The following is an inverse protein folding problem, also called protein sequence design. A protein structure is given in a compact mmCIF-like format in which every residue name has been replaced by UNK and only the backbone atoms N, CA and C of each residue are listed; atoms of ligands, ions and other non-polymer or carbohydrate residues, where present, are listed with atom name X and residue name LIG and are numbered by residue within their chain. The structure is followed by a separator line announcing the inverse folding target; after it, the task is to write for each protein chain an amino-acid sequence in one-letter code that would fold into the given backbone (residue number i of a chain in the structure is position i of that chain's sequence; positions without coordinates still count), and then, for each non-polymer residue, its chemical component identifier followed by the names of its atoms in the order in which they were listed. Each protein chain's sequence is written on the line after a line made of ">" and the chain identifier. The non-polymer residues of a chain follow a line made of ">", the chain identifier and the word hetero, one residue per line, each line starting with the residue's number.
data_IF_861525816052
#
_entry.id   IF_861525816052
#
_cell.length_a   1.000
_cell.length_b   1.000
_cell.length_c   1.000
_cell.angle_alpha   90.00
_cell.angle_beta   90.00
_cell.angle_gamma   90.00
#
_symmetry.space_group_name_H-M   'P 1'
#
loop_
_entity.id
_entity.type
_entity.pdbx_description
1 polymer ?
#
# COMPACT_ATOMS: atom_id res chain seq x y z
N UNK A 1 32.56 -2.53 8.46
CA UNK A 1 30.94 -1.68 8.33
C UNK A 1 29.98 -2.51 7.54
N UNK A 2 29.36 -3.02 7.66
CA UNK A 2 28.49 -3.94 6.96
C UNK A 2 27.23 -2.66 6.68
N UNK A 3 27.15 -2.38 5.11
CA UNK A 3 26.03 -1.84 4.55
C UNK A 3 24.60 -2.16 5.56
N UNK A 4 23.34 -1.56 6.02
CA UNK A 4 22.36 -2.10 6.31
C UNK A 4 22.06 -2.37 4.94
N UNK A 5 20.66 -3.23 5.40
CA UNK A 5 20.44 -4.19 4.38
C UNK A 5 19.32 -3.51 3.79
N UNK A 6 19.52 -3.37 2.02
CA UNK A 6 18.97 -2.40 1.13
C UNK A 6 17.38 -2.63 1.48
N UNK A 7 16.60 -3.99 1.64
CA UNK A 7 15.44 -4.02 1.58
C UNK A 7 14.59 -3.53 2.97
N UNK A 8 15.11 -3.11 3.88
CA UNK A 8 14.73 -2.94 4.96
C UNK A 8 14.27 -1.22 5.04
N UNK A 9 15.57 -0.75 4.11
CA UNK A 9 15.46 0.83 3.76
C UNK A 9 14.10 1.05 3.11
N UNK A 10 13.52 0.05 1.88
CA UNK A 10 13.04 0.63 1.33
C UNK A 10 11.32 -0.06 2.14
N UNK A 11 11.47 -1.19 2.70
CA UNK A 11 10.40 -1.39 3.48
C UNK A 11 9.96 -0.21 4.43
N UNK A 12 11.00 0.35 5.04
CA UNK A 12 10.75 1.62 5.63
C UNK A 12 9.91 2.61 5.13
N UNK A 13 10.33 3.18 3.64
CA UNK A 13 9.64 3.85 3.12
C UNK A 13 8.40 3.44 2.69
N UNK A 14 7.98 2.10 2.08
CA UNK A 14 6.79 1.81 2.01
C UNK A 14 5.40 2.17 3.23
N UNK A 15 6.15 1.68 4.13
CA UNK A 15 5.60 2.02 5.51
C UNK A 15 5.14 3.42 5.51
N UNK A 16 6.26 4.24 5.66
CA UNK A 16 5.60 6.05 5.61
C UNK A 16 4.61 6.29 4.36
N UNK A 17 5.47 5.82 3.16
CA UNK A 17 3.70 5.97 2.39
C UNK A 17 2.76 5.26 2.08
N UNK A 18 2.32 4.37 3.13
CA UNK A 18 0.83 3.69 3.35
C UNK A 18 0.52 4.29 4.14
N UNK A 19 1.28 4.97 5.70
CA UNK A 19 0.71 6.04 6.48
C UNK A 19 0.24 7.26 5.79
N UNK A 20 0.95 7.70 4.30
CA UNK A 20 0.33 9.03 3.73
C UNK A 20 -0.78 8.24 2.87
N UNK A 21 -0.71 7.47 2.30
CA UNK A 21 -1.90 6.88 1.92
C UNK A 21 -3.52 6.52 2.79
N UNK A 22 -3.06 6.14 3.85
CA UNK A 22 -3.86 5.93 4.68
C UNK A 22 -5.17 7.63 5.33
N UNK A 23 -4.16 8.53 5.58
CA UNK A 23 -4.60 10.05 5.59
C UNK A 23 -5.44 10.25 4.15
N UNK A 24 -5.15 10.31 2.84
CA UNK A 24 -5.54 10.58 2.12
C UNK A 24 -6.56 9.51 1.47
N UNK A 25 -6.65 8.33 1.60
CA UNK A 25 -7.66 7.48 1.70
C UNK A 25 -8.74 8.14 2.77
N UNK A 26 -8.90 8.74 3.70
CA UNK A 26 -9.72 8.97 4.81
C UNK A 26 -10.13 10.03 4.55
N UNK A 27 -9.60 11.14 4.07
CA UNK A 27 -9.66 12.60 3.25
C UNK A 27 -10.49 12.63 2.03
N UNK A 28 -10.30 11.27 1.44
CA UNK A 28 -11.08 10.85 0.23
C UNK A 28 -12.59 10.78 0.15
N UNK A 29 -12.52 9.67 1.45
CA UNK A 29 -13.70 8.67 1.76
C UNK A 29 -14.74 10.15 2.42
N UNK A 30 -14.17 10.97 2.66
CA UNK A 30 -14.88 12.02 3.56
C UNK A 30 -15.28 13.35 2.85
N UNK A 31 -14.49 13.36 1.88
CA UNK A 31 -14.78 13.92 0.17
C UNK A 31 -16.26 12.96 -0.71
N UNK A 32 -16.06 11.90 -0.57
CA UNK A 32 -16.81 11.24 -1.15
C UNK A 32 -18.51 11.33 -0.79
N UNK A 33 -18.43 11.11 0.95
CA UNK A 33 -19.44 10.95 1.56
C UNK A 33 -20.22 12.83 1.52
N UNK A 34 -19.54 13.53 1.75
CA UNK A 34 -19.70 14.66 1.61
C UNK A 34 -20.15 15.54 0.11
N UNK A 35 -20.00 14.68 -0.81
CA UNK A 35 -20.48 15.04 -2.45
C UNK A 35 -19.75 16.35 -2.72
N UNK A 36 -18.20 16.38 -2.16
CA UNK A 36 -17.61 17.09 -2.47
C UNK A 36 -17.17 18.07 -3.99
N UNK A 37 -17.03 19.14 -4.40
CA UNK A 37 -16.39 19.16 -5.63
C UNK A 37 -14.81 18.99 -5.41
N UNK A 38 -13.84 18.26 -4.71
CA UNK A 38 -12.58 18.10 -4.32
C UNK A 38 -12.20 17.05 -4.16
N UNK A 39 -13.46 15.97 -4.58
CA UNK A 39 -13.20 14.10 -4.73
C UNK A 39 -12.10 14.02 -5.31
N UNK A 40 -11.98 15.31 -6.91
CA UNK A 40 -11.30 14.17 -8.07
C UNK A 40 -9.73 14.62 -7.44
N UNK A 41 -9.10 15.65 -6.45
CA UNK A 41 -8.29 16.32 -6.26
C UNK A 41 -7.53 15.08 -5.04
N UNK A 42 -8.30 14.95 -4.47
CA UNK A 42 -8.27 13.74 -3.31
C UNK A 42 -7.95 12.51 -4.29
N UNK A 43 -8.95 11.96 -4.96
CA UNK A 43 -8.62 11.06 -5.50
C UNK A 43 -6.79 10.77 -6.69
N UNK A 44 -7.02 11.73 -6.68
CA UNK A 44 -5.15 11.43 -7.66
C UNK A 44 -4.36 11.77 -6.64
N UNK A 45 -4.60 12.75 -5.85
CA UNK A 45 -3.35 12.49 -4.60
C UNK A 45 -3.00 10.95 -4.23
N UNK A 46 -4.36 10.64 -3.68
CA UNK A 46 -4.33 8.98 -3.43
C UNK A 46 -3.98 8.01 -4.39
N UNK A 47 -4.03 7.91 -5.85
CA UNK A 47 -3.87 7.05 -6.77
C UNK A 47 -2.08 7.47 -6.98
N UNK A 48 -1.72 8.26 -6.76
CA UNK A 48 -0.47 8.93 -7.58
C UNK A 48 0.52 8.08 -5.79
N UNK A 49 0.25 8.77 -4.71
CA UNK A 49 0.85 7.33 -3.59
C UNK A 49 0.75 6.23 -3.50
N UNK A 50 -0.64 5.96 -3.77
CA UNK A 50 -0.85 4.30 -4.22
C UNK A 50 0.23 3.77 -5.44
N UNK A 51 0.22 4.38 -6.69
CA UNK A 51 1.27 4.07 -7.38
C UNK A 51 2.49 3.81 -6.99
N UNK A 52 3.13 5.11 -6.74
CA UNK A 52 4.52 4.77 -5.79
C UNK A 52 4.74 4.05 -5.42
N UNK A 53 3.78 3.35 -4.07
CA UNK A 53 4.18 2.06 -3.55
C UNK A 53 3.78 0.51 -4.23
N UNK A 54 2.99 0.76 -5.60
CA UNK A 54 2.83 -0.30 -6.32
C UNK A 54 4.64 -0.67 -7.17
N UNK A 55 5.04 0.13 -7.43
CA UNK A 55 6.57 0.39 -8.01
C UNK A 55 7.40 0.16 -6.99
N UNK A 56 7.40 0.34 -5.91
CA UNK A 56 8.35 0.06 -4.83
C UNK A 56 8.61 -1.58 -4.24
N UNK A 57 6.80 -2.08 -4.43
CA UNK A 57 6.71 -3.37 -4.44
C UNK A 57 7.06 -4.02 -5.54
N UNK A 58 7.16 -3.70 -6.96
CA UNK A 58 7.93 -4.31 -7.61
C UNK A 58 9.16 -4.98 -7.61
N UNK A 59 9.74 -3.52 -7.36
CA UNK A 59 10.91 -4.04 -7.32
C UNK A 59 11.38 -4.42 -5.82
N UNK A 60 10.74 -4.19 -4.55
CA UNK A 60 11.40 -5.39 -3.72
C UNK A 60 11.14 -6.52 -4.14
N UNK A 61 10.42 -6.96 -4.88
CA UNK A 61 9.91 -8.13 -5.38
C UNK A 61 10.59 -8.91 -5.92
N UNK A 62 11.31 -8.31 -7.17
CA UNK A 62 12.52 -8.60 -7.45
C UNK A 62 13.33 -8.88 -6.88
N UNK A 63 13.77 -8.29 -6.29
CA UNK A 63 15.11 -8.23 -4.89
C UNK A 63 15.03 -9.93 -4.36
N UNK A 64 13.73 -9.85 -3.70
CA UNK A 64 12.95 -11.17 -2.80
C UNK A 64 13.31 -12.37 -3.67
N UNK A 65 13.09 -12.56 -5.09
CA UNK A 65 13.24 -13.30 -6.18
C UNK A 65 14.51 -13.62 -6.91
N UNK A 66 15.60 -12.84 -6.84
CA UNK A 66 17.00 -12.59 -7.05
C UNK A 66 17.29 -13.57 -5.74
N UNK A 67 17.18 -13.04 -4.40
CA UNK A 67 17.75 -13.58 -3.45
C UNK A 67 17.15 -15.32 -3.06
N UNK A 68 16.02 -15.81 -3.60
CA UNK A 68 14.76 -17.01 -3.60
C UNK A 68 16.00 -18.09 -4.23
N UNK A 69 16.71 -17.36 -5.58
CA UNK A 69 17.07 -17.93 -6.60
C UNK A 69 18.77 -18.69 -6.35
N UNK A 70 19.28 -17.51 -5.62
CA UNK A 70 20.73 -17.79 -4.82
C UNK A 70 21.23 -17.31 -3.12
N UNK A 71 20.03 -18.08 -2.20
CA UNK A 71 20.35 -18.05 -0.78
C UNK A 71 22.14 -18.11 -0.15
N UNK A 72 22.80 -18.79 -0.67
CA UNK A 72 24.13 -19.11 -0.30
C UNK A 72 24.83 -17.48 -0.78
N UNK A 73 24.47 -17.24 -1.45
CA UNK A 73 25.51 -15.88 -1.84
C UNK A 73 25.00 -14.71 -1.01
N UNK A 74 23.90 -14.95 -0.54
CA UNK A 74 22.85 -13.38 0.11
C UNK A 74 23.88 -13.86 2.20
N UNK A 75 23.39 -14.91 2.44
CA UNK A 75 23.75 -15.43 3.82
C UNK A 75 21.86 -15.31 4.63
N UNK A 76 20.97 -14.78 3.71
CA UNK A 76 19.66 -14.95 3.95
C UNK A 76 18.99 -15.89 4.63
N UNK A 77 18.55 -15.72 6.03
CA UNK A 77 17.98 -17.35 6.64
C UNK A 77 15.99 -17.35 6.08
N UNK A 78 15.93 -18.60 5.79
CA UNK A 78 14.73 -18.69 5.02
C UNK A 78 13.44 -18.37 5.76
N UNK A 79 13.53 -17.95 7.08
CA UNK A 79 12.75 -17.52 8.39
C UNK A 79 12.80 -15.82 7.48
N UNK A 80 13.73 -15.25 7.22
CA UNK A 80 13.82 -13.67 7.44
C UNK A 80 13.01 -13.64 5.65
N UNK A 81 13.36 -14.36 4.89
CA UNK A 81 12.90 -14.86 3.30
C UNK A 81 11.59 -14.89 3.34
N UNK A 82 11.22 -15.42 4.43
CA UNK A 82 9.40 -15.58 4.73
C UNK A 82 8.92 -14.71 5.01
N UNK A 83 9.24 -13.34 6.31
CA UNK A 83 8.75 -12.26 6.88
C UNK A 83 9.03 -11.73 5.24
N UNK A 84 9.90 -10.96 4.50
CA UNK A 84 9.79 -10.47 3.33
C UNK A 84 8.68 -10.37 2.52
N UNK A 85 8.60 -11.67 2.36
CA UNK A 85 7.15 -12.12 1.42
C UNK A 85 5.92 -11.98 2.11
N UNK A 86 5.82 -12.18 3.18
CA UNK A 86 4.72 -11.74 4.49
C UNK A 86 4.49 -10.50 4.08
N UNK A 87 5.56 -9.60 4.42
CA UNK A 87 5.16 -7.65 4.38
C UNK A 87 4.69 -7.75 3.04
N UNK A 88 5.40 -8.27 1.94
CA UNK A 88 5.20 -7.64 0.52
C UNK A 88 3.50 -8.23 0.50
N UNK A 89 3.18 -9.15 0.80
CA UNK A 89 1.78 -9.57 0.26
C UNK A 89 0.93 -8.75 1.16
N UNK A 90 1.13 -8.56 2.43
CA UNK A 90 0.33 -7.43 3.41
C UNK A 90 -0.14 -6.25 2.75
N UNK A 91 1.26 -5.69 2.52
CA UNK A 91 1.12 -4.56 1.48
C UNK A 91 0.46 -4.85 0.16
N UNK A 92 0.77 -5.36 -0.41
CA UNK A 92 -0.64 -5.63 -2.09
C UNK A 92 -1.35 -5.54 -1.43
N UNK A 93 -1.79 -6.12 -0.73
CA UNK A 93 -3.41 -6.85 0.18
C UNK A 93 -4.08 -5.22 0.52
N UNK A 94 -3.69 -4.35 1.53
CA UNK A 94 -3.69 -3.04 1.33
C UNK A 94 -3.68 -2.10 0.09
N UNK A 95 -3.08 -2.27 -0.51
CA UNK A 95 -3.33 -1.21 -2.09
C UNK A 95 -4.25 -2.14 -2.92
N UNK A 96 -4.40 -2.79 -2.92
CA UNK A 96 -5.42 -3.99 -3.73
C UNK A 96 -7.36 -3.14 -3.25
N UNK A 97 -7.24 -3.30 -2.04
CA UNK A 97 -8.18 -2.83 -1.63
C UNK A 97 -8.37 -1.51 -1.64
N UNK A 98 -7.69 -0.74 -1.48
CA UNK A 98 -7.92 1.08 -1.65
C UNK A 98 -8.52 0.94 -2.70
N UNK A 99 -7.19 0.04 -4.01
CA UNK A 99 -7.89 0.05 -5.75
C UNK A 99 -9.06 0.08 -5.65
N UNK A 100 -9.46 -1.17 -5.09
CA UNK A 100 -10.93 -1.95 -5.28
C UNK A 100 -11.83 -0.41 -5.11
N UNK A 101 -12.08 0.09 -3.65
CA UNK A 101 -12.48 0.65 -3.21
C UNK A 101 -12.46 2.33 -4.25
N UNK A 102 -11.61 2.67 -4.68
CA UNK A 102 -11.06 3.92 -5.89
C UNK A 102 -11.96 3.63 -6.68
N UNK A 103 -12.33 2.15 -6.93
CA UNK A 103 -12.85 2.04 -8.39
C UNK A 103 -14.38 2.01 -8.12
N UNK A 104 -15.16 1.51 -6.47
CA UNK A 104 -16.87 1.92 -6.43
C UNK A 104 -16.69 2.26 -5.46
N UNK A 105 -16.53 4.18 -5.74
CA UNK A 105 -16.97 4.71 -4.70
C UNK A 105 -18.35 5.02 -4.23
N UNK A 106 -19.57 4.22 -4.76
CA UNK A 106 -20.74 3.94 -4.26
C UNK A 106 -20.79 2.93 -3.29
N UNK A 107 -19.33 1.71 -3.16
CA UNK A 107 -19.81 1.17 -1.87
C UNK A 107 -19.91 1.64 -0.39
N UNK A 108 -19.17 2.70 -0.65
CA UNK A 108 -18.99 3.61 0.39
C UNK A 108 -20.44 4.11 0.99
N UNK A 109 -21.20 5.09 -0.14
CA UNK A 109 -22.18 5.81 -0.01
C UNK A 109 -23.63 4.79 0.43
N UNK A 110 -23.22 3.13 0.12
CA UNK A 110 -24.42 2.01 0.51
C UNK A 110 -24.28 1.39 1.37
N UNK A 111 -23.18 1.69 2.54
CA UNK A 111 -22.60 1.50 3.36
C UNK A 111 -21.67 -0.06 4.14
N UNK A 112 -21.42 -0.07 2.79
CA UNK A 112 -20.88 -1.71 2.01
C UNK A 112 -19.04 -1.77 2.34
N UNK A 113 -18.60 -0.79 2.63
CA UNK A 113 -17.58 -0.27 2.31
C UNK A 113 -16.41 -1.35 3.48
N UNK A 114 -15.89 -2.11 2.79
CA UNK A 114 -14.82 -2.95 3.63
C UNK A 114 -13.68 -1.83 4.57
N UNK A 115 -13.27 -2.45 5.62
CA UNK A 115 -12.53 -1.30 6.62
C UNK A 115 -11.12 -1.90 6.12
N UNK A 116 -10.35 -1.15 5.55
CA UNK A 116 -8.90 -0.80 5.30
C UNK A 116 -8.01 -0.81 6.23
N UNK A 117 -7.26 -2.16 6.88
CA UNK A 117 -6.14 -1.85 7.85
C UNK A 117 -4.59 -1.75 6.73
N UNK A 118 -4.44 -0.08 7.62
CA UNK A 118 -3.10 -0.03 6.79
C UNK A 118 -1.87 -0.25 7.87
N UNK A 119 -2.11 -0.89 8.59
CA UNK A 119 -1.11 -1.45 9.53
C UNK A 119 -0.49 -2.49 9.68
N UNK A 120 1.01 -2.59 9.09
CA UNK A 120 1.88 -3.57 8.43
C UNK A 120 2.23 -4.52 9.50
N UNK A 121 1.75 -5.48 9.73
CA UNK A 121 3.47 -6.17 10.34
C UNK A 121 5.10 -6.09 10.39
N UNK A 122 5.35 -5.03 11.09
CA UNK A 122 7.02 -4.70 10.99
C UNK A 122 7.88 -5.14 11.97
N UNK A 123 8.40 -6.37 11.78
CA UNK A 123 9.70 -6.90 13.03
C UNK A 123 9.76 -6.11 14.10
N UNK A 124 9.81 -4.41 13.48
CA UNK A 124 10.56 -4.07 14.69
C UNK A 124 9.04 -3.17 15.77
N UNK A 125 8.29 -3.10 14.88
CA UNK A 125 7.00 -2.74 15.74
C UNK A 125 6.79 -3.67 17.30
N UNK A 126 7.44 -4.53 17.18
CA UNK A 126 7.10 -6.03 18.27
C UNK A 126 7.76 -5.31 19.68
N UNK A 127 9.24 -4.78 18.97
CA UNK A 127 10.43 -4.63 19.99
C UNK A 127 10.06 -3.30 20.58
N UNK A 128 9.89 -2.31 19.89
CA UNK A 128 9.12 -0.69 20.75
C UNK A 128 7.73 -1.26 21.18
N UNK A 129 6.72 -1.97 21.80
CA UNK A 129 5.81 -2.31 22.55
C UNK A 129 6.56 -2.70 23.88
N UNK A 130 7.50 -3.30 23.66
CA UNK A 130 8.83 -3.92 24.55
C UNK A 130 9.42 -2.92 25.47
N UNK A 131 9.67 -1.90 24.76
CA UNK A 131 10.73 -1.10 25.43
C UNK A 131 9.84 0.48 26.47
N UNK A 132 8.89 0.33 26.34
CA UNK A 132 7.59 1.41 26.97
C UNK A 132 7.29 0.82 28.49
N UNK A 133 7.77 -0.90 28.77
CA UNK A 133 6.95 -1.03 29.84
C UNK A 133 7.87 -1.79 30.82
N UNK A 134 8.51 -0.87 31.67
CA UNK A 134 9.96 -1.68 32.71
C UNK A 134 9.05 -0.33 33.95
N UNK A 135 8.06 -0.91 35.29
CA UNK A 135 8.25 -0.47 36.15
C UNK A 135 6.59 -1.05 36.65
N UNK A 136 6.62 -1.96 37.50
CA UNK A 136 5.34 -2.60 38.11
C UNK A 136 5.38 -4.40 38.60
N UNK A 137 5.81 -4.49 40.07
CA UNK A 137 6.12 -5.40 40.51
C UNK A 137 4.94 -6.22 41.38
N UNK A 138 5.20 -7.47 40.71
CA UNK A 138 4.21 -7.96 42.09
C UNK A 138 3.03 -8.33 42.49
N UNK A 139 1.68 -9.43 42.00
CA UNK A 139 0.53 -9.87 42.82
C UNK A 139 -0.03 -11.11 42.15
N UNK A 140 -0.39 -12.38 43.08
CA UNK A 140 -0.92 -13.01 43.00
C UNK A 140 -2.48 -13.02 43.00
N UNK A 141 -3.54 -14.08 42.49
CA UNK A 141 -4.54 -14.40 43.09
C UNK A 141 -5.68 -13.30 42.12
N UNK A 142 -6.92 -14.06 41.63
CA UNK A 142 -7.87 -15.44 41.73
C UNK A 142 -9.45 -14.91 42.20
N UNK A 143 -10.11 -15.05 41.30
CA UNK A 143 -11.39 -15.09 41.40
C UNK A 143 -12.55 -15.10 42.53
N UNK A 144 -13.83 -14.48 42.10
CA UNK A 144 -14.89 -14.11 42.84
C UNK A 144 -15.92 -13.40 42.91
N UNK A 145 -17.19 -13.89 41.91
CA UNK A 145 -18.00 -13.12 41.33
C UNK A 145 -18.81 -13.32 42.54
N UNK A 146 -18.72 -12.18 43.25
CA UNK A 146 -20.81 -12.06 44.24
C UNK A 146 -20.40 -11.45 45.62
N UNK A 147 -21.01 -9.69 44.89
CA UNK A 147 -20.82 -9.18 46.16
C UNK A 147 -22.22 -8.13 45.74
N UNK A 148 -22.79 -8.01 44.60
CA UNK A 148 -23.93 -6.99 44.07
C UNK A 148 -24.95 -7.24 44.75
N UNK A 149 -25.54 -7.63 45.62
CA UNK A 149 -26.80 -8.37 45.84
C UNK A 149 -27.52 -7.94 47.13
N UNK A 150 -26.76 -6.88 47.92
CA UNK A 150 -26.97 -6.65 49.60
C UNK A 150 -27.63 -4.81 49.88
N UNK A 151 -27.61 -3.67 48.96
CA UNK A 151 -27.85 -2.56 49.10
C UNK A 151 -29.83 -2.14 48.60
N UNK A 152 -30.67 -3.10 47.98
CA UNK A 152 -31.53 -3.09 47.19
C UNK A 152 -32.63 -2.77 48.10
N UNK A 153 -32.58 -2.93 49.20
CA UNK A 153 -33.87 -2.97 50.17
C UNK A 153 -33.80 -1.75 51.19
N UNK A 154 -33.90 -0.13 51.16
CA UNK A 154 -34.47 0.39 52.08
C UNK A 154 -34.32 1.92 51.38
N UNK A 155 -35.19 2.46 50.81
CA UNK A 155 -35.20 4.20 50.86
C UNK A 155 -36.64 4.93 49.97
N UNK A 156 -37.82 5.09 50.51
CA UNK A 156 -38.69 5.76 49.21
C UNK A 156 -38.10 7.32 49.54
N UNK A 157 -38.46 7.81 48.59
CA UNK A 157 -38.49 8.81 47.60
C UNK A 157 -37.63 9.97 48.16
N UNK A 158 -36.19 10.44 47.47
CA UNK A 158 -35.61 11.93 47.47
C UNK A 158 -34.79 11.81 46.55
N UNK A 159 -34.54 12.29 45.15
CA UNK A 159 -33.89 13.36 45.03
C UNK A 159 -33.51 13.77 43.83
N UNK A 160 -34.48 14.96 42.94
CA UNK A 160 -34.22 14.87 41.81
C UNK A 160 -32.65 15.82 41.53
N UNK A 161 -32.62 16.60 42.52
CA UNK A 161 -30.65 17.06 42.05
C UNK A 161 -29.73 16.42 42.06
N UNK A 162 -29.78 15.00 42.35
CA UNK A 162 -29.11 13.46 42.03
C UNK A 162 -28.91 13.12 40.38
N UNK A 163 -30.02 13.04 39.72
CA UNK A 163 -30.23 12.83 38.39
C UNK A 163 -29.85 13.95 37.26
N UNK A 164 -29.92 15.14 37.24
CA UNK A 164 -29.18 16.22 36.91
C UNK A 164 -27.84 16.06 37.27
N UNK A 165 -27.01 15.94 38.16
CA UNK A 165 -25.59 16.17 38.20
C UNK A 165 -25.39 15.14 37.80
N UNK A 166 -26.13 13.66 37.23
CA UNK A 166 -25.26 12.44 36.27
C UNK A 166 -25.43 13.31 35.13
N UNK A 167 -26.69 13.58 34.49
CA UNK A 167 -26.32 13.96 33.22
C UNK A 167 -25.34 15.10 32.67
N UNK A 168 -24.88 16.23 33.98
CA UNK A 168 -24.27 17.29 33.73
C UNK A 168 -22.94 16.62 33.57
N UNK A 169 -22.45 15.23 34.33
CA UNK A 169 -21.56 14.62 34.12
C UNK A 169 -21.00 13.90 32.62
N UNK A 170 -22.13 13.22 32.27
CA UNK A 170 -22.77 12.79 31.22
C UNK A 170 -22.52 13.53 29.71
N UNK A 171 -22.67 14.67 30.01
CA UNK A 171 -22.29 15.96 28.85
C UNK A 171 -20.95 16.53 29.05
N UNK A 172 -20.52 16.58 30.25
CA UNK A 172 -19.01 16.78 30.41
C UNK A 172 -18.28 15.88 29.51
N UNK A 173 -18.14 14.62 29.65
CA UNK A 173 -17.76 13.55 29.03
C UNK A 173 -17.89 13.63 27.72
N UNK A 174 -18.95 14.12 26.72
CA UNK A 174 -18.89 14.12 25.53
C UNK A 174 -18.38 14.97 24.93
N UNK A 175 -17.70 16.71 25.98
CA UNK A 175 -16.89 18.03 25.49
C UNK A 175 -15.70 17.42 25.37
N UNK A 176 -15.32 17.18 26.34
CA UNK A 176 -13.82 16.47 26.42
C UNK A 176 -13.60 15.76 24.91
N UNK A 177 -14.56 14.99 24.36
CA UNK A 177 -14.49 14.12 23.46
C UNK A 177 -14.54 15.28 22.01
N UNK A 178 -15.35 16.34 22.24
CA UNK A 178 -15.49 17.03 21.07
C UNK A 178 -13.80 17.88 21.02
N UNK A 179 -13.40 18.33 22.36
CA UNK A 179 -12.02 19.07 22.42
C UNK A 179 -10.98 18.01 21.63
N UNK A 180 -11.36 16.82 21.89
CA UNK A 180 -10.59 15.96 21.10
C UNK A 180 -10.18 15.84 19.68
N UNK A 181 -11.57 15.63 19.29
CA UNK A 181 -11.75 16.08 17.41
C UNK A 181 -11.55 17.44 17.42
N UNK A 182 -11.88 18.32 18.17
CA UNK A 182 -11.10 20.06 17.84
C UNK A 182 -9.42 20.27 17.64
N UNK A 183 -9.01 19.11 18.62
CA UNK A 183 -7.41 19.29 18.42
C UNK A 183 -6.65 18.42 17.09
N UNK A 184 -7.60 17.54 17.02
CA UNK A 184 -7.16 16.77 15.65
C UNK A 184 -7.84 16.94 14.43
N UNK A 185 -8.74 17.97 14.09
CA UNK A 185 -8.84 19.03 13.05
C UNK A 185 -8.31 20.21 12.87
N UNK A 186 -7.68 20.83 14.10
CA UNK A 186 -6.55 21.40 14.46
C UNK A 186 -5.01 21.29 13.48
N UNK A 187 -4.64 20.05 13.92
CA UNK A 187 -3.84 19.56 13.26
C UNK A 187 -3.77 19.12 11.63
N UNK A 188 -4.77 18.51 11.33
CA UNK A 188 -5.77 18.03 10.27
C UNK A 188 -5.35 19.51 9.41
N UNK A 189 -6.00 20.82 9.91
CA UNK A 189 -6.26 22.02 9.47
C UNK A 189 -5.23 22.23 8.88
N UNK A 190 -3.96 22.25 10.08
CA UNK A 190 -2.43 22.39 9.77
C UNK A 190 -1.58 22.09 8.82
N UNK A 191 -1.87 20.44 8.62
CA UNK A 191 -1.41 19.90 7.79
C UNK A 191 -1.89 20.08 6.27
N UNK A 192 -3.21 20.59 6.16
CA UNK A 192 -4.12 20.72 5.12
C UNK A 192 -3.83 21.98 4.26
N UNK A 193 -3.30 23.12 5.14
CA UNK A 193 -2.60 24.34 4.87
C UNK A 193 -1.32 24.29 4.22
N UNK A 194 -0.69 23.47 4.51
CA UNK A 194 0.93 23.14 3.93
C UNK A 194 0.77 22.39 2.69
N UNK A 195 0.04 21.21 2.95
CA UNK A 195 -0.50 20.67 1.92
C UNK A 195 -1.16 20.98 0.35
N UNK A 196 -1.71 22.26 0.54
CA UNK A 196 -2.69 22.72 -0.21
C UNK A 196 -1.41 24.32 -0.94
N UNK A 197 -0.40 24.86 -0.30
CA UNK A 197 0.26 25.01 -0.67
C UNK A 197 1.28 24.68 -1.91
N UNK A 198 1.74 23.53 -1.59
CA UNK A 198 2.26 22.11 -2.56
C UNK A 198 2.10 21.68 -3.52
N UNK A 199 0.11 21.77 -3.24
CA UNK A 199 -0.54 20.71 -4.22
C UNK A 199 -0.40 21.72 -5.49
N UNK A 200 -0.78 23.39 -4.92
CA UNK A 200 -0.46 24.21 -6.29
C UNK A 200 0.82 23.96 -6.83
N UNK A 201 1.58 24.19 -6.47
CA UNK A 201 2.60 23.75 -7.60
C UNK A 201 3.00 22.63 -7.84
N UNK A 202 2.25 21.05 -7.71
CA UNK A 202 2.31 19.69 -8.40
C UNK A 202 1.50 19.79 -9.60
N UNK A 203 0.11 20.63 -9.51
CA UNK A 203 -0.32 20.62 -10.60
C UNK A 203 0.18 21.31 -11.47
N UNK A 204 1.40 21.60 -11.95
CA UNK A 204 2.02 22.48 -12.59
C UNK A 204 2.99 20.61 -13.60
N UNK A 205 3.16 19.60 -12.31
CA UNK A 205 4.05 18.62 -12.68
C UNK A 205 3.12 17.68 -13.15
N UNK A 206 1.54 17.46 -13.54
CA UNK A 206 0.46 16.85 -13.41
C UNK A 206 0.21 16.60 -14.64
N UNK A 207 0.53 17.80 -15.42
CA UNK A 207 0.67 18.61 -16.58
C UNK A 207 1.42 17.55 -17.50
N UNK A 208 2.67 17.66 -16.91
CA UNK A 208 4.15 17.02 -17.27
C UNK A 208 4.14 16.09 -17.57
N UNK A 209 2.98 15.18 -16.41
CA UNK A 209 3.01 13.67 -16.35
C UNK A 209 2.00 12.97 -17.17
N UNK A 210 0.98 14.14 -17.36
CA UNK A 210 -0.10 13.12 -18.44
C UNK A 210 0.91 13.53 -19.79
N UNK A 211 1.54 14.72 -20.37
CA UNK A 211 2.74 14.82 -21.33
C UNK A 211 3.60 13.19 -21.48
N UNK A 212 4.18 13.34 -20.24
CA UNK A 212 4.98 12.17 -20.23
C UNK A 212 4.51 10.63 -20.65
N UNK A 213 3.54 10.47 -20.00
CA UNK A 213 2.36 9.45 -19.78
C UNK A 213 1.84 8.82 -21.59
N UNK A 214 1.20 9.89 -22.29
CA UNK A 214 1.04 10.18 -23.92
C UNK A 214 2.34 9.93 -24.20
N UNK A 215 3.52 10.39 -23.95
CA UNK A 215 4.85 9.77 -24.70
C UNK A 215 5.12 8.12 -24.53
N UNK A 216 5.08 7.81 -23.19
CA UNK A 216 4.72 6.32 -22.70
C UNK A 216 4.32 5.13 -23.74
N UNK A 217 3.00 6.02 -24.04
CA UNK A 217 2.09 5.06 -24.66
C UNK A 217 2.61 5.23 -26.07
N UNK A 218 3.20 6.33 -27.05
CA UNK A 218 3.47 6.22 -28.35
C UNK A 218 4.98 5.72 -28.19
N UNK A 219 5.37 5.39 -27.41
CA UNK A 219 7.01 4.41 -27.32
C UNK A 219 6.65 3.12 -27.35
N UNK A 220 5.36 2.58 -26.42
CA UNK A 220 4.97 1.40 -26.05
C UNK A 220 4.57 0.78 -28.01
N UNK A 221 3.39 1.76 -28.62
CA UNK A 221 2.81 1.36 -29.60
C UNK A 221 3.71 1.36 -30.65
N UNK A 222 4.61 1.77 -30.70
CA UNK A 222 6.05 1.90 -31.65
C UNK A 222 6.66 0.44 -31.46
N UNK A 223 7.09 -0.01 -29.73
CA UNK A 223 7.64 -0.87 -29.70
C UNK A 223 6.60 -2.64 -30.26
N UNK A 224 5.37 -2.26 -29.51
CA UNK A 224 4.49 -3.52 -30.18
C UNK A 224 4.39 -3.26 -31.28
N UNK A 225 4.31 -2.41 -32.29
CA UNK A 225 4.77 -2.37 -33.85
C UNK A 225 5.56 -3.12 -34.42
N UNK A 226 7.02 -2.88 -33.35
CA UNK A 226 8.30 -3.43 -33.54
C UNK A 226 8.40 -5.14 -33.59
N UNK A 227 7.78 -5.51 -32.24
CA UNK A 227 7.55 -7.12 -32.10
C UNK A 227 6.85 -7.47 -33.06
N UNK A 228 5.47 -6.67 -33.28
CA UNK A 228 4.73 -7.43 -34.30
C UNK A 228 5.06 -7.43 -36.10
N UNK A 229 6.00 -6.67 -36.12
CA UNK A 229 6.83 -7.15 -37.35
C UNK A 229 8.21 -7.70 -37.16
N UNK A 230 8.80 -8.32 -35.85
CA UNK A 230 9.91 -9.40 -35.25
C UNK A 230 9.07 -10.42 -35.57
N UNK A 231 7.75 -10.60 -35.38
CA UNK A 231 7.09 -11.87 -35.26
C UNK A 231 6.24 -11.96 -36.64
N UNK A 232 6.44 -11.17 -37.67
CA UNK A 232 5.87 -11.32 -39.20
C UNK A 232 7.50 -11.20 -39.90
N UNK A 233 8.54 -11.13 -39.32
CA UNK A 233 9.52 -11.12 -39.93
C UNK A 233 10.24 -12.86 -39.84
N UNK A 234 9.59 -13.54 -40.34
CA UNK A 234 10.48 -14.63 -40.90
C UNK A 234 9.93 -14.96 -42.39
N UNK A 235 11.37 -13.85 -43.16
CA UNK A 235 11.23 -14.18 -44.50
C UNK A 235 11.63 -15.66 -45.26
N UNK A 236 10.58 -16.19 -45.24
CA UNK A 236 10.67 -17.44 -45.70
C UNK A 236 11.61 -17.30 -47.10
N UNK A 237 11.52 -16.26 -48.21
CA UNK A 237 11.73 -16.38 -49.59
C UNK A 237 13.53 -16.39 -49.66
N UNK A 238 14.12 -15.45 -48.86
CA UNK A 238 15.96 -15.21 -48.72
C UNK A 238 16.08 -16.10 -47.93
N UNK A 239 15.96 -16.86 -47.04
CA UNK A 239 16.11 -18.12 -46.07
C UNK A 239 16.03 -19.16 -46.84
N UNK A 240 14.97 -19.90 -47.79
CA UNK A 240 14.73 -20.74 -48.81
C UNK A 240 16.11 -20.68 -50.14
N UNK A 241 16.21 -19.59 -50.59
CA UNK A 241 17.18 -19.58 -51.79
C UNK A 241 18.72 -19.75 -51.39
N UNK A 242 19.21 -19.03 -50.04
CA UNK A 242 19.98 -19.57 -49.22
C UNK A 242 20.41 -20.92 -48.99
N UNK A 243 19.31 -21.61 -48.19
CA UNK A 243 19.54 -23.13 -48.27
C UNK A 243 19.68 -23.67 -49.19
N UNK A 244 19.07 -23.40 -50.44
CA UNK A 244 19.01 -23.99 -52.27
C UNK A 244 20.34 -23.83 -52.75
N UNK A 245 21.04 -22.79 -52.69
CA UNK A 245 22.45 -22.39 -52.82
C UNK A 245 23.60 -23.16 -51.97
N UNK A 246 23.28 -23.62 -50.85
CA UNK A 246 24.46 -24.64 -49.57
C UNK A 246 23.98 -25.84 -50.22
N UNK A 247 22.95 -26.53 -50.70
CA UNK A 247 22.50 -27.49 -50.61
C UNK A 247 23.16 -27.90 -52.28
N UNK A 248 23.28 -26.65 -52.95
CA UNK A 248 23.66 -27.37 -54.82
C UNK A 248 24.73 -27.73 -54.47
N UNK A 249 25.45 -26.37 -53.86
CA UNK A 249 27.12 -26.65 -53.60
C UNK A 249 27.77 -27.80 -53.06
N UNK A 250 27.06 -28.26 -51.97
CA UNK A 250 27.02 -29.59 -51.18
C UNK A 250 27.06 -30.82 -52.08
N UNK A 251 26.20 -30.68 -52.44
CA UNK A 251 25.77 -31.85 -53.90
C UNK A 251 26.71 -31.61 -55.06
N UNK A 252 27.63 -30.43 -55.41
CA UNK A 252 28.79 -30.46 -56.48
C UNK A 252 30.10 -31.45 -55.91
N UNK A 253 30.30 -30.92 -54.66
CA UNK A 253 31.11 -31.23 -53.75
C UNK A 253 31.05 -32.87 -53.63
N UNK A 254 29.85 -33.32 -53.27
CA UNK A 254 29.57 -34.90 -53.45
C UNK A 254 29.66 -35.69 -54.56
N UNK A 255 29.41 -35.08 -55.69
CA UNK A 255 29.77 -35.78 -56.65
C UNK A 255 30.99 -35.75 -57.45
N UNK A 256 31.87 -34.87 -57.01
CA UNK A 256 33.17 -34.68 -57.55
C UNK A 256 34.05 -35.81 -56.32
N UNK A 257 33.70 -35.72 -55.09
CA UNK A 257 34.18 -36.83 -54.31
C UNK A 257 33.88 -38.23 -54.57
N UNK A 258 32.68 -38.78 -55.11
CA UNK A 258 32.77 -39.78 -55.96
C UNK A 258 33.40 -40.42 -57.30
N UNK A 259 33.70 -39.58 -57.61
CA UNK A 259 34.24 -39.10 -59.27
C UNK A 259 35.61 -39.36 -59.30
N UNK A 260 36.29 -38.78 -58.06
CA UNK A 260 37.83 -38.38 -57.94
C UNK A 260 38.33 -39.80 -57.20
#
# INVERSE_FOLDING_TARGET
>A
MDRPDPFYVVRDEIVKSLGQAKVEFDAWKHEVVSESTNIKTAETALKETIRNIDWDLEDLQETVQIVERNPSKFRISVEELRSRRHFLQEVKTVVKNVKDQLHHPDELLNGNSRNIYFDVATANKARSAAETGIGGDGGEGGGGFTEDLKWRSEHPGTDAPGLLAEQVALLREQDEHLDQLGSSISRLKQMSHRIGGELGDQVALLDEFSEEMTHTESRLDNAMRRAARLLHIDSSRAQWFVIGILLLTLLVILILFVIL
#
